data_IF_641326137596
#
_entry.id   IF_641326137596
#
_cell.length_a   1.000
_cell.length_b   1.000
_cell.length_c   1.000
_cell.angle_alpha   90.00
_cell.angle_beta   90.00
_cell.angle_gamma   90.00
#
_symmetry.space_group_name_H-M   'P 1'
#
loop_
_entity.id
_entity.type
_entity.pdbx_description
1 polymer ?
#
# COMPACT_ATOMS: atom_id res chain seq x y z
N UNK A 1 -12.98 6.47 29.24
CA UNK A 1 -13.65 7.21 27.87
C UNK A 1 -13.74 5.78 27.34
N UNK A 2 -13.84 5.66 26.28
CA UNK A 2 -13.89 4.46 25.33
C UNK A 2 -12.70 4.44 24.67
N UNK A 3 -11.59 3.64 24.31
CA UNK A 3 -10.56 4.28 23.74
C UNK A 3 -10.22 3.28 22.66
N UNK A 4 -10.02 3.85 21.00
CA UNK A 4 -9.70 3.41 20.19
C UNK A 4 -8.14 3.66 19.80
N UNK A 5 -7.60 2.39 19.05
CA UNK A 5 -6.38 2.39 18.46
C UNK A 5 -6.67 2.34 17.36
N UNK A 6 -6.26 2.99 16.26
CA UNK A 6 -5.89 2.92 14.24
C UNK A 6 -4.45 2.79 14.92
N UNK A 7 -4.18 1.55 14.14
CA UNK A 7 -3.11 0.77 13.65
C UNK A 7 -2.46 1.05 12.59
N UNK A 8 -1.01 1.07 12.12
CA UNK A 8 -0.12 1.54 11.34
C UNK A 8 -0.52 0.77 9.91
N UNK A 9 -1.09 -0.38 9.64
CA UNK A 9 -1.62 -0.77 8.79
C UNK A 9 -3.42 -0.54 8.37
N UNK A 10 -3.69 0.16 8.98
CA UNK A 10 -5.21 0.19 8.61
C UNK A 10 -4.95 2.25 8.24
N UNK A 11 -3.86 2.78 8.47
CA UNK A 11 -3.77 4.36 8.65
C UNK A 11 -3.72 4.01 6.64
N UNK A 12 -2.92 3.92 5.73
CA UNK A 12 -2.94 3.97 4.53
C UNK A 12 -3.03 2.40 3.90
N UNK A 13 -2.91 2.49 2.10
CA UNK A 13 -2.89 1.44 1.49
C UNK A 13 -1.94 1.15 0.68
N UNK A 14 -0.52 2.21 1.40
CA UNK A 14 0.14 2.66 0.99
C UNK A 14 1.18 1.91 2.24
N UNK A 15 2.63 1.16 2.21
CA UNK A 15 3.59 1.16 3.48
C UNK A 15 3.42 2.63 3.74
N UNK A 16 3.72 3.09 5.14
CA UNK A 16 3.57 4.12 6.14
C UNK A 16 5.48 3.56 6.93
N UNK A 17 5.92 4.39 7.02
CA UNK A 17 7.02 4.27 7.97
C UNK A 17 6.47 4.44 9.66
N UNK A 18 5.95 5.69 9.58
CA UNK A 18 5.57 6.61 10.47
C UNK A 18 4.51 7.20 10.71
N UNK A 19 3.13 7.11 11.44
CA UNK A 19 2.13 7.93 11.64
C UNK A 19 2.64 9.19 11.19
N UNK A 20 3.43 9.62 11.70
CA UNK A 20 4.25 11.25 11.72
C UNK A 20 3.82 11.97 9.87
N UNK A 21 3.90 11.09 9.50
CA UNK A 21 4.24 11.13 8.04
C UNK A 21 2.78 11.47 6.82
N UNK A 22 1.78 11.49 7.56
CA UNK A 22 0.23 11.48 7.11
C UNK A 22 -0.71 12.38 8.53
N UNK A 23 -0.55 11.91 9.62
CA UNK A 23 -1.34 13.06 10.69
C UNK A 23 -0.63 13.88 11.39
N UNK A 24 -0.95 14.80 12.07
CA UNK A 24 -0.67 15.77 13.26
C UNK A 24 -1.29 15.55 14.53
N UNK A 25 -0.92 15.66 15.33
CA UNK A 25 -0.98 16.09 16.89
C UNK A 25 -1.93 17.17 16.69
N UNK A 26 -3.25 16.78 17.25
CA UNK A 26 -4.67 17.44 16.98
C UNK A 26 -5.63 17.72 15.93
N UNK A 27 -5.32 17.07 14.97
CA UNK A 27 -6.01 16.93 13.82
C UNK A 27 -7.27 16.02 13.69
N UNK A 28 -7.80 17.00 13.13
CA UNK A 28 -9.75 16.20 13.21
C UNK A 28 -9.56 15.10 12.76
N UNK A 29 -9.60 13.83 12.50
CA UNK A 29 -9.75 13.20 11.08
C UNK A 29 -10.71 12.43 11.48
N UNK A 30 -11.64 11.80 10.84
CA UNK A 30 -12.59 11.10 10.60
C UNK A 30 -12.48 9.32 10.00
N UNK A 31 -12.59 8.87 11.12
CA UNK A 31 -12.44 7.11 11.06
C UNK A 31 -13.26 5.93 10.65
N UNK A 32 -13.38 4.82 10.41
CA UNK A 32 -14.33 3.38 10.04
C UNK A 32 -14.09 2.70 11.57
N UNK A 33 -14.94 2.43 12.15
CA UNK A 33 -15.04 1.57 13.17
C UNK A 33 -14.82 -0.28 12.38
N UNK A 34 -13.58 -0.63 12.51
CA UNK A 34 -13.25 -1.64 11.95
C UNK A 34 -14.01 -2.86 12.94
N UNK A 35 -13.44 -3.01 14.14
CA UNK A 35 -13.65 -3.79 14.85
C UNK A 35 -13.93 -3.60 16.58
N UNK A 36 -14.90 -3.90 16.91
CA UNK A 36 -15.61 -3.59 18.53
C UNK A 36 -15.52 -4.94 19.37
N UNK A 37 -14.70 -4.68 20.15
CA UNK A 37 -14.25 -5.61 21.43
C UNK A 37 -15.10 -5.26 22.47
N UNK A 38 -16.31 -5.63 23.03
CA UNK A 38 -17.09 -5.32 24.11
C UNK A 38 -16.82 -6.40 25.42
N UNK A 39 -15.87 -7.34 25.60
CA UNK A 39 -15.19 -7.51 26.64
C UNK A 39 -13.85 -6.69 27.05
N UNK A 40 -13.14 -6.09 26.18
CA UNK A 40 -12.02 -5.57 26.22
C UNK A 40 -12.44 -4.01 26.41
N UNK A 41 -13.47 -3.77 26.06
CA UNK A 41 -13.89 -2.05 25.71
C UNK A 41 -12.92 -1.46 24.78
N UNK A 42 -12.69 -1.99 23.32
CA UNK A 42 -11.45 -1.63 22.71
C UNK A 42 -11.61 -1.50 21.51
N UNK A 43 -11.71 -0.67 20.91
CA UNK A 43 -12.17 -0.38 19.45
C UNK A 43 -10.94 -0.38 18.63
N UNK A 44 -11.29 -0.97 17.42
CA UNK A 44 -10.02 -0.98 15.97
C UNK A 44 -10.44 -0.06 15.09
N UNK A 45 -9.93 0.85 14.82
CA UNK A 45 -10.22 2.19 14.17
C UNK A 45 -9.60 2.02 12.56
N UNK A 46 -9.66 2.56 11.66
CA UNK A 46 -9.40 2.22 10.42
C UNK A 46 -9.31 3.98 9.51
N UNK A 47 -8.33 4.46 8.65
CA UNK A 47 -8.42 5.64 8.07
C UNK A 47 -8.57 5.00 6.55
N UNK A 48 -7.70 3.92 5.96
CA UNK A 48 -8.17 3.74 4.85
C UNK A 48 -8.76 3.20 4.03
N UNK A 49 -9.72 2.88 4.89
CA UNK A 49 -11.20 2.50 4.53
C UNK A 49 -12.24 3.45 4.09
N UNK A 50 -11.85 5.20 4.38
CA UNK A 50 -12.30 6.16 3.86
C UNK A 50 -12.19 6.48 2.60
N UNK A 51 -11.26 5.74 2.05
CA UNK A 51 -10.39 5.72 0.52
C UNK A 51 -10.73 4.65 -0.46
N UNK A 52 -11.33 4.69 -1.73
CA UNK A 52 -11.55 3.28 -2.87
C UNK A 52 -10.12 2.58 -2.47
N UNK A 53 -10.59 1.14 -2.39
CA UNK A 53 -9.16 0.22 -2.01
C UNK A 53 -8.54 0.07 -3.54
N UNK A 54 -7.17 0.78 -3.74
CA UNK A 54 -6.88 0.79 -4.82
C UNK A 54 -6.56 -0.48 -5.69
N UNK A 55 -7.21 -1.96 -4.81
CA UNK A 55 -7.76 -3.04 -5.54
C UNK A 55 -8.33 -3.61 -6.35
N UNK A 56 -9.60 -2.28 -6.11
CA UNK A 56 -10.81 -3.00 -6.73
C UNK A 56 -10.85 -2.39 -7.55
N UNK A 57 -11.31 -3.36 -8.65
CA UNK A 57 -11.58 -3.47 -10.10
C UNK A 57 -9.89 -3.63 -11.14
N UNK A 58 -9.32 -3.93 -10.22
CA UNK A 58 -7.68 -3.86 -10.77
C UNK A 58 -7.49 -5.03 -12.15
N UNK A 59 -8.42 -5.93 -12.32
CA UNK A 59 -8.66 -7.16 -12.92
C UNK A 59 -9.28 -6.37 -14.61
N UNK A 60 -10.28 -5.89 -14.27
CA UNK A 60 -10.81 -5.07 -15.39
C UNK A 60 -9.71 -4.03 -16.17
N UNK A 61 -8.88 -3.04 -14.94
CA UNK A 61 -8.42 -2.07 -15.74
C UNK A 61 -6.72 -2.80 -16.01
N UNK A 62 -6.19 -3.76 -15.86
CA UNK A 62 -5.31 -4.55 -15.86
C UNK A 62 -5.49 -5.50 -16.27
N UNK A 63 -6.00 -6.43 -17.33
CA UNK A 63 -6.17 -7.70 -17.69
C UNK A 63 -5.10 -8.54 -17.91
N UNK A 64 -4.77 -9.92 -17.80
CA UNK A 64 -3.58 -10.24 -18.25
C UNK A 64 -3.21 -10.41 -19.89
N UNK A 65 -2.07 -9.95 -19.53
CA UNK A 65 -0.98 -9.63 -21.22
C UNK A 65 -1.12 -7.95 -21.15
N UNK A 66 -2.03 -7.38 -20.42
CA UNK A 66 -1.97 -5.54 -20.52
C UNK A 66 -0.50 -5.09 -20.36
N UNK A 67 -0.11 -4.19 -21.21
CA UNK A 67 1.59 -3.35 -21.01
C UNK A 67 1.15 -2.18 -20.39
N UNK A 68 1.23 -1.84 -19.57
CA UNK A 68 1.28 -0.89 -18.96
C UNK A 68 2.78 -0.15 -18.13
N UNK A 69 2.67 1.24 -18.26
CA UNK A 69 4.06 2.09 -17.36
C UNK A 69 3.79 1.75 -15.77
N UNK A 70 5.06 1.77 -15.60
CA UNK A 70 5.11 2.17 -14.26
C UNK A 70 6.32 2.60 -13.26
N UNK A 71 6.46 2.56 -12.28
CA UNK A 71 7.80 3.42 -11.30
C UNK A 71 8.35 2.52 -10.77
N UNK A 72 9.37 2.43 -11.08
CA UNK A 72 10.21 1.14 -10.04
C UNK A 72 10.75 1.85 -8.80
N UNK A 73 10.30 1.05 -8.07
CA UNK A 73 10.01 1.58 -6.40
C UNK A 73 10.85 0.57 -5.39
N UNK A 74 11.20 -0.11 -5.83
CA UNK A 74 12.55 -0.85 -5.13
C UNK A 74 13.64 -1.74 -6.28
N UNK A 75 14.27 -2.18 -6.01
CA UNK A 75 15.30 -3.02 -6.65
C UNK A 75 16.02 -3.87 -5.83
N UNK A 76 15.83 -5.18 -5.93
CA UNK A 76 16.35 -6.40 -5.30
C UNK A 76 17.37 -7.21 -6.15
N UNK A 77 18.28 -8.18 -5.52
CA UNK A 77 19.27 -9.09 -6.36
C UNK A 77 18.26 -10.08 -7.13
N UNK A 78 17.25 -10.28 -6.89
CA UNK A 78 15.67 -11.06 -7.81
C UNK A 78 15.08 -11.01 -8.71
N UNK A 79 15.02 -9.28 -8.46
CA UNK A 79 13.87 -8.57 -9.15
C UNK A 79 13.50 -7.03 -8.82
N UNK A 80 12.83 -6.47 -9.58
CA UNK A 80 12.24 -5.10 -9.55
C UNK A 80 10.79 -4.82 -8.73
N UNK A 81 10.91 -4.18 -7.98
CA UNK A 81 9.16 -3.92 -7.50
C UNK A 81 8.92 -2.82 -8.29
N UNK A 82 7.65 -2.66 -8.93
CA UNK A 82 7.50 -1.53 -9.86
C UNK A 82 5.58 -0.91 -9.32
N UNK A 83 6.02 0.23 -8.94
CA UNK A 83 4.44 0.56 -8.56
C UNK A 83 3.64 0.79 -9.84
N UNK A 84 2.69 0.37 -10.41
CA UNK A 84 2.07 0.90 -11.50
C UNK A 84 1.03 1.95 -11.24
N UNK A 85 0.33 2.24 -10.11
CA UNK A 85 -0.64 2.84 -9.90
C UNK A 85 -0.39 3.37 -7.96
N UNK A 86 -0.86 4.16 -7.42
CA UNK A 86 -0.73 4.52 -5.54
C UNK A 86 -1.21 2.89 -4.99
N UNK A 87 -0.71 2.67 -4.49
CA UNK A 87 -0.88 1.53 -3.51
C UNK A 87 -1.26 0.43 -4.64
N UNK A 88 -1.07 -0.26 -5.42
CA UNK A 88 -0.54 -1.37 -6.08
C UNK A 88 0.96 -1.41 -6.43
N UNK A 89 1.71 -2.58 -6.12
CA UNK A 89 3.21 -2.74 -7.27
C UNK A 89 3.04 -4.16 -7.05
N UNK A 90 3.93 -4.25 -8.35
CA UNK A 90 3.98 -5.64 -9.24
C UNK A 90 5.43 -6.07 -9.09
N UNK A 91 5.86 -7.60 -9.06
CA UNK A 91 7.28 -7.83 -9.35
C UNK A 91 7.36 -8.21 -10.46
N UNK A 92 8.35 -7.72 -11.08
CA UNK A 92 9.19 -8.13 -12.26
C UNK A 92 10.25 -9.07 -11.74
N UNK A 93 9.97 -10.40 -12.12
CA UNK A 93 11.23 -11.50 -11.53
C UNK A 93 12.52 -11.15 -12.28
N UNK A 94 14.00 -11.27 -11.62
CA UNK A 94 14.72 -11.15 -12.33
C UNK A 94 15.19 -11.63 -14.40
N UNK A 95 14.42 -12.93 -14.08
CA UNK A 95 14.51 -14.04 -15.32
C UNK A 95 13.56 -13.10 -16.94
N UNK A 96 12.49 -12.39 -16.38
CA UNK A 96 11.41 -11.51 -17.10
C UNK A 96 12.50 -10.24 -17.83
N UNK A 97 13.79 -9.69 -17.39
CA UNK A 97 14.21 -8.80 -17.26
C UNK A 97 15.27 -9.03 -18.61
N UNK A 98 15.52 -8.60 -19.96
CA UNK A 98 16.80 -8.62 -21.04
C UNK A 98 17.28 -7.43 -20.39
N UNK A 99 18.64 -7.78 -19.36
CA UNK A 99 19.56 -6.85 -19.10
C UNK A 99 20.60 -7.21 -20.41
N UNK A 100 21.12 -6.00 -21.31
CA UNK A 100 22.09 -6.04 -21.54
C UNK A 100 23.15 -5.33 -20.66
N UNK A 101 23.70 -6.25 -20.40
CA UNK A 101 25.06 -5.97 -19.54
C UNK A 101 26.03 -5.30 -20.69
N UNK A 102 26.22 -3.63 -20.12
CA UNK A 102 27.00 -2.70 -21.05
C UNK A 102 28.62 -3.48 -20.73
N UNK A 103 29.54 -4.09 -21.77
CA UNK A 103 30.90 -4.29 -21.43
C UNK A 103 31.13 -2.69 -21.07
N UNK A 104 31.49 -2.86 -19.98
CA UNK A 104 32.79 -1.55 -19.44
C UNK A 104 34.02 -2.13 -20.42
N UNK A 105 34.20 -1.57 -21.41
CA UNK A 105 35.00 -1.82 -21.92
C UNK A 105 36.54 -1.55 -21.46
#
# INVERSE_FOLDING_TARGET
GLDGLLHITDMSWKRINHPSDIINIGDEIVLKIIKFDNLNKRISLGLKQRFIDPWNNIMIRYPKGFVTKGRVSNLTNYGCFVEIEEGIEGLVHISEMEWKKKKKG
#
